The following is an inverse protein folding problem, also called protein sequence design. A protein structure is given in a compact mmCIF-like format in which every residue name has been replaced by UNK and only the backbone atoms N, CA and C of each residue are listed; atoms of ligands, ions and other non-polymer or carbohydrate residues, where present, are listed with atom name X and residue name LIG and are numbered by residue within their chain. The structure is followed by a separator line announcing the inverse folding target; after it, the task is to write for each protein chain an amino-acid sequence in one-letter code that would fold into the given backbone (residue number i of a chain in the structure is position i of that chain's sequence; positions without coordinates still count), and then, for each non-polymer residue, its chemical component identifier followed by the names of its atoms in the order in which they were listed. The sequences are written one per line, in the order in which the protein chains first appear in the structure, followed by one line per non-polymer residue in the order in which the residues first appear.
data_IF_046257935943
#
_entry.id   IF_046257935943
#
_cell.length_a   1.000
_cell.length_b   1.000
_cell.length_c   1.000
_cell.angle_alpha   90.00
_cell.angle_beta   90.00
_cell.angle_gamma   90.00
#
_symmetry.space_group_name_H-M   'P 1'
#
loop_
_entity.id
_entity.type
_entity.pdbx_description
1 polymer ?
#
# COMPACT_ATOMS: atom_id res chain seq x y z
N UNK A 1 20.55 -10.56 42.86
CA UNK A 1 19.50 -11.01 42.38
C UNK A 1 18.48 -9.27 41.71
N UNK A 2 18.42 -9.77 40.68
CA UNK A 2 17.72 -8.23 40.10
C UNK A 2 17.01 -9.02 38.73
N UNK A 3 15.70 -9.08 38.92
CA UNK A 3 14.56 -9.76 37.91
C UNK A 3 14.67 -9.01 37.08
N UNK A 4 14.94 -9.68 35.52
CA UNK A 4 14.69 -9.06 34.05
C UNK A 4 13.03 -9.20 33.76
N UNK A 5 12.87 -7.52 33.74
CA UNK A 5 11.56 -7.11 33.16
C UNK A 5 11.87 -7.17 32.08
N UNK A 6 10.91 -8.65 31.28
CA UNK A 6 10.81 -8.86 29.78
C UNK A 6 9.63 -7.73 29.45
N UNK A 7 10.44 -6.94 28.17
CA UNK A 7 9.37 -6.17 27.07
C UNK A 7 8.57 -7.53 26.70
N UNK A 8 7.38 -7.33 26.96
CA UNK A 8 6.09 -8.28 26.70
C UNK A 8 4.99 -7.29 26.42
N UNK A 9 4.61 -6.49 25.44
CA UNK A 9 3.67 -5.75 25.32
C UNK A 9 3.44 -5.14 23.85
N UNK A 10 3.29 -6.28 23.07
CA UNK A 10 2.03 -5.72 21.98
C UNK A 10 0.84 -5.77 22.11
N UNK A 11 0.20 -5.58 21.92
CA UNK A 11 -1.10 -6.01 21.52
C UNK A 11 -1.55 -7.75 20.97
N UNK A 12 -1.97 -8.55 21.49
CA UNK A 12 -1.84 -9.79 20.59
C UNK A 12 -3.52 -9.79 19.84
N UNK A 13 -2.63 -9.54 18.50
CA UNK A 13 -4.48 -9.71 17.44
C UNK A 13 -5.32 -10.85 18.17
N UNK A 14 -6.51 -10.10 18.45
CA UNK A 14 -7.11 -10.91 18.17
C UNK A 14 -7.66 -11.70 17.40
N UNK A 15 -8.16 -13.23 17.57
CA UNK A 15 -8.10 -14.06 16.10
C UNK A 15 -9.22 -13.86 15.18
N UNK A 16 -10.17 -12.43 15.26
CA UNK A 16 -11.41 -12.70 14.71
C UNK A 16 -11.23 -11.43 13.26
N UNK A 17 -10.78 -12.13 12.49
CA UNK A 17 -10.93 -10.89 11.01
C UNK A 17 -12.04 -10.08 10.94
N UNK A 18 -10.86 -8.55 10.80
CA UNK A 18 -12.27 -7.73 10.11
C UNK A 18 -12.90 -7.65 9.16
N UNK A 19 -11.91 -8.13 7.83
CA UNK A 19 -12.64 -8.85 6.24
C UNK A 19 -12.39 -10.08 6.20
N UNK A 20 -13.17 -10.42 6.05
CA UNK A 20 -12.98 -12.08 5.47
C UNK A 20 -13.76 -12.30 4.25
N UNK A 21 -12.83 -12.69 3.28
CA UNK A 21 -13.48 -12.49 1.80
C UNK A 21 -13.32 -14.15 1.57
N UNK A 22 -13.96 -14.76 0.89
CA UNK A 22 -13.56 -16.10 0.51
C UNK A 22 -14.16 -15.93 -1.34
N UNK A 23 -13.29 -16.80 -1.93
CA UNK A 23 -13.81 -17.21 -3.43
C UNK A 23 -14.56 -15.69 -4.25
N UNK A 24 -13.81 -14.43 -3.85
CA UNK A 24 -14.46 -12.92 -3.66
C UNK A 24 -14.49 -12.94 -5.67
N UNK A 25 -15.60 -12.62 -6.18
CA UNK A 25 -15.42 -12.54 -7.79
C UNK A 25 -16.33 -11.14 -7.95
N UNK A 26 -15.23 -10.30 -9.10
CA UNK A 26 -16.06 -9.44 -9.42
C UNK A 26 -16.01 -9.32 -11.33
N UNK A 27 -16.83 -8.77 -11.68
CA UNK A 27 -17.47 -8.89 -13.35
C UNK A 27 -18.40 -7.65 -13.55
N UNK A 28 -17.47 -7.29 -14.63
CA UNK A 28 -17.96 -6.00 -15.17
C UNK A 28 -18.48 -6.80 -16.87
N UNK A 29 -19.69 -7.29 -17.08
CA UNK A 29 -20.39 -7.74 -17.98
C UNK A 29 -19.46 -8.88 -18.51
N UNK A 30 -18.81 -8.97 -19.37
CA UNK A 30 -17.46 -10.37 -19.77
C UNK A 30 -16.21 -10.02 -19.04
N UNK A 31 -15.83 -9.49 -18.71
CA UNK A 31 -14.70 -8.76 -17.95
C UNK A 31 -14.89 -8.87 -16.57
N UNK A 32 -13.71 -9.86 -15.87
CA UNK A 32 -13.56 -10.26 -14.41
C UNK A 32 -12.23 -9.08 -14.19
N UNK A 33 -12.74 -8.36 -13.13
CA UNK A 33 -11.86 -7.81 -12.88
C UNK A 33 -11.20 -8.47 -11.32
N UNK A 34 -11.92 -8.96 -10.36
CA UNK A 34 -11.29 -9.79 -9.65
C UNK A 34 -11.87 -11.42 -9.76
N UNK A 35 -10.55 -12.24 -9.47
CA UNK A 35 -11.14 -13.74 -9.83
C UNK A 35 -11.01 -14.60 -8.81
N UNK A 36 -11.61 -15.04 -7.54
CA UNK A 36 -11.93 -15.90 -6.98
C UNK A 36 -10.63 -15.72 -5.83
N UNK A 37 -10.36 -14.58 -5.31
CA UNK A 37 -9.84 -14.24 -4.35
C UNK A 37 -10.18 -14.36 -2.78
N UNK A 38 -8.66 -14.82 -1.78
CA UNK A 38 -9.84 -15.19 -0.74
C UNK A 38 -8.71 -13.98 0.10
N UNK A 39 -9.13 -13.52 1.14
CA UNK A 39 -8.44 -12.40 1.99
C UNK A 39 -9.02 -12.32 3.09
N UNK A 40 -8.23 -12.24 4.33
CA UNK A 40 -8.43 -12.00 5.96
C UNK A 40 -7.33 -10.75 5.70
N UNK A 41 -8.35 -10.34 6.76
CA UNK A 41 -7.46 -8.39 7.37
C UNK A 41 -8.11 -8.62 8.84
N UNK A 42 -7.02 -8.89 9.72
CA UNK A 42 -7.01 -8.85 10.61
C UNK A 42 -7.05 -7.31 11.70
N UNK A 43 -8.21 -7.12 12.96
CA UNK A 43 -8.24 -5.71 14.10
C UNK A 43 -6.86 -5.25 14.18
N UNK A 44 -6.37 -3.78 13.56
CA UNK A 44 -5.09 -3.09 13.78
C UNK A 44 -3.75 -3.50 13.26
N UNK A 45 -4.49 -4.33 11.80
CA UNK A 45 -3.17 -4.53 10.73
C UNK A 45 -3.21 -3.37 9.74
N UNK A 46 -2.09 -3.38 9.31
CA UNK A 46 -2.18 -2.48 7.69
C UNK A 46 -1.94 -3.25 6.62
N UNK A 47 -2.64 -3.53 6.13
CA UNK A 47 -3.02 -4.82 4.93
C UNK A 47 -2.66 -3.98 3.33
N UNK A 48 -1.75 -4.60 2.43
CA UNK A 48 -1.66 -3.96 1.43
C UNK A 48 -2.22 -4.95 0.11
N UNK A 49 -2.79 -4.19 -1.02
CA UNK A 49 -3.09 -4.89 -2.15
C UNK A 49 -2.02 -4.21 -3.04
N UNK A 50 -1.01 -4.89 -3.37
CA UNK A 50 0.13 -4.40 -4.36
C UNK A 50 0.04 -4.86 -6.19
N UNK A 51 0.29 -4.32 -6.57
CA UNK A 51 0.65 -5.02 -7.67
C UNK A 51 -0.31 -3.93 -9.08
N UNK A 52 -0.16 -3.73 -10.54
CA UNK A 52 -0.27 -3.29 -11.74
C UNK A 52 -1.55 -3.00 -11.85
N UNK A 53 -1.47 -1.46 -12.80
CA UNK A 53 -2.82 -0.98 -13.07
C UNK A 53 -3.71 -2.01 -13.51
N UNK A 54 -4.90 -2.39 -13.62
CA UNK A 54 -5.90 -3.24 -13.78
C UNK A 54 -5.58 -4.17 -13.34
N UNK A 55 -4.49 -4.81 -12.04
CA UNK A 55 -4.91 -6.26 -11.41
C UNK A 55 -6.29 -6.39 -10.23
N UNK A 56 -7.23 -5.33 -10.36
CA UNK A 56 -8.22 -5.66 -9.68
C UNK A 56 -8.36 -5.11 -8.41
N UNK A 57 -7.55 -4.14 -8.18
CA UNK A 57 -6.93 -3.76 -6.32
C UNK A 57 -7.75 -2.80 -6.07
N UNK A 58 -8.64 -1.94 -7.09
CA UNK A 58 -9.38 -0.95 -6.69
C UNK A 58 -10.62 -1.03 -6.70
N UNK A 59 -11.27 -2.51 -8.06
CA UNK A 59 -12.05 -3.20 -7.58
C UNK A 59 -12.70 -3.90 -5.93
N UNK A 60 -11.74 -4.30 -5.75
CA UNK A 60 -11.65 -5.34 -4.34
C UNK A 60 -11.97 -4.32 -3.24
N UNK A 61 -11.24 -3.24 -3.33
CA UNK A 61 -11.50 -1.72 -2.38
C UNK A 61 -12.90 -1.25 -2.54
N UNK A 62 -13.50 -1.11 -3.31
CA UNK A 62 -14.75 -0.61 -3.87
C UNK A 62 -15.57 -1.52 -3.36
N UNK A 63 -15.72 -2.65 -3.24
CA UNK A 63 -16.61 -4.21 -2.65
C UNK A 63 -16.72 -3.98 -0.97
N UNK A 64 -15.20 -4.00 -0.36
CA UNK A 64 -15.09 -3.71 1.21
C UNK A 64 -15.75 -2.61 1.37
N UNK A 65 -15.11 -1.60 0.63
CA UNK A 65 -16.29 -0.04 0.94
C UNK A 65 -17.99 0.05 0.45
N UNK A 66 -18.06 -1.52 -0.04
CA UNK A 66 -19.68 -0.95 -0.03
C UNK A 66 -20.37 -0.19 -1.34
N UNK A 67 -19.47 -0.06 -2.31
CA UNK A 67 -19.96 0.75 -3.56
C UNK A 67 -20.06 0.00 -4.45
N UNK A 68 -19.47 -1.32 -4.62
CA UNK A 68 -19.45 -2.32 -5.62
C UNK A 68 -19.91 -3.22 -5.25
N UNK A 69 -21.24 -4.40 -5.76
CA UNK A 69 -21.64 -5.62 -5.01
C UNK A 69 -20.66 -6.56 -5.69
N UNK A 70 -20.57 -7.29 -4.76
CA UNK A 70 -20.05 -9.26 -5.50
C UNK A 70 -20.84 -9.28 -6.50
N UNK A 71 -20.07 -9.82 -6.97
CA UNK A 71 -20.87 -10.93 -8.16
C UNK A 71 -20.72 -12.25 -7.69
N UNK A 72 -19.88 -13.05 -6.85
CA UNK A 72 -19.34 -14.32 -6.93
C UNK A 72 -18.95 -14.36 -5.54
N UNK A 73 -19.03 -15.29 -4.69
CA UNK A 73 -18.40 -15.49 -3.18
C UNK A 73 -18.52 -15.06 -1.98
N UNK A 74 -17.77 -14.94 -0.86
CA UNK A 74 -18.28 -14.31 -0.24
C UNK A 74 -17.40 -13.24 0.10
N UNK A 75 -18.07 -12.05 1.33
CA UNK A 75 -17.34 -11.21 1.86
C UNK A 75 -18.37 -10.51 3.05
N UNK A 76 -17.47 -10.48 3.92
CA UNK A 76 -17.64 -10.18 5.26
C UNK A 76 -16.89 -8.98 5.89
N UNK A 77 -17.61 -8.28 6.63
CA UNK A 77 -17.25 -6.56 7.16
C UNK A 77 -17.08 -6.47 8.59
N UNK A 78 -16.84 -6.58 9.55
CA UNK A 78 -17.27 -6.65 10.97
C UNK A 78 -18.15 -7.58 11.21
N UNK A 79 -17.69 -8.67 10.49
CA UNK A 79 -18.91 -9.66 10.49
C UNK A 79 -20.36 -9.61 9.70
N UNK A 80 -20.51 -8.88 9.33
CA UNK A 80 -21.35 -7.93 8.86
C UNK A 80 -21.56 -8.32 7.03
N UNK A 81 -22.58 -8.41 6.16
CA UNK A 81 -22.94 -8.44 4.96
C UNK A 81 -23.10 -7.25 4.04
N UNK A 82 -21.71 -6.88 3.99
CA UNK A 82 -22.22 -5.91 2.45
C UNK A 82 -23.48 -5.57 1.93
N UNK A 83 -23.74 -6.46 1.40
CA UNK A 83 -24.74 -6.00 0.43
C UNK A 83 -26.41 -5.85 1.53
N UNK A 84 -26.66 -6.34 2.38
CA UNK A 84 -27.66 -6.37 4.02
C UNK A 84 -26.87 -5.03 4.83
N UNK A 85 -26.17 -4.92 4.72
CA UNK A 85 -25.53 -3.82 6.46
C UNK A 85 -24.91 -2.90 5.41
N UNK A 86 -24.55 -2.69 4.38
CA UNK A 86 -23.53 -1.36 3.85
C UNK A 86 -23.74 -0.17 4.14
N UNK A 87 -24.91 0.18 5.08
CA UNK A 87 -25.06 1.31 5.43
C UNK A 87 -24.16 1.12 7.24
N UNK A 88 -24.44 0.28 7.96
CA UNK A 88 -23.95 -0.13 9.01
C UNK A 88 -22.35 -0.32 8.51
N UNK A 89 -21.93 -0.97 7.91
CA UNK A 89 -20.52 -0.94 7.43
C UNK A 89 -20.01 0.49 7.11
N UNK A 90 -20.24 0.96 6.46
CA UNK A 90 -19.94 2.21 6.15
C UNK A 90 -19.83 3.46 7.03
N UNK A 91 -20.93 3.54 7.93
CA UNK A 91 -20.64 3.91 9.39
C UNK A 91 -18.98 3.84 9.95
N UNK A 92 -18.36 3.02 10.12
CA UNK A 92 -17.49 2.59 10.33
C UNK A 92 -16.40 2.52 9.85
N UNK A 93 -16.48 2.93 8.16
CA UNK A 93 -15.25 3.09 7.29
C UNK A 93 -15.15 4.72 7.30
N UNK A 94 -13.29 4.32 7.08
CA UNK A 94 -13.08 5.78 6.22
C UNK A 94 -12.76 5.38 4.79
N UNK A 95 -12.73 6.51 3.75
CA UNK A 95 -12.15 6.24 2.58
C UNK A 95 -11.40 7.17 1.94
N UNK A 96 -10.62 7.11 1.69
CA UNK A 96 -9.56 8.08 0.97
C UNK A 96 -9.39 7.74 -0.45
N UNK A 97 -10.21 8.09 -1.34
CA UNK A 97 -10.13 7.55 -3.00
C UNK A 97 -8.98 8.12 -3.31
N UNK A 98 -8.61 7.27 -4.59
CA UNK A 98 -7.33 8.10 -5.46
C UNK A 98 -7.81 9.51 -5.64
N UNK A 99 -8.49 9.87 -6.37
CA UNK A 99 -8.51 11.21 -6.59
C UNK A 99 -9.34 12.14 -5.26
N UNK A 100 -9.12 13.47 -5.19
CA UNK A 100 -9.64 14.12 -3.58
C UNK A 100 -10.80 14.22 -3.96
N UNK A 101 -12.09 14.10 -3.50
CA UNK A 101 -13.52 14.55 -3.81
C UNK A 101 -13.64 15.62 -2.74
N UNK A 102 -12.94 16.65 -2.86
CA UNK A 102 -13.22 18.00 -1.80
C UNK A 102 -14.03 18.91 -2.54
N UNK A 103 -14.55 19.00 -1.72
CA UNK A 103 -15.54 20.21 -2.41
C UNK A 103 -15.16 22.07 -2.45
N UNK A 104 -14.56 22.52 -3.49
CA UNK A 104 -14.18 23.52 -4.17
C UNK A 104 -14.27 24.92 -3.12
N UNK A 105 -15.77 24.55 -3.53
CA UNK A 105 -16.36 25.82 -3.19
C UNK A 105 -16.90 26.34 -1.70
N UNK A 106 -16.34 24.92 -0.34
CA UNK A 106 -16.24 25.35 0.67
C UNK A 106 -14.76 25.43 1.09
N UNK A 107 -14.67 26.22 2.26
CA UNK A 107 -13.09 26.23 3.40
C UNK A 107 -12.90 24.54 3.36
N UNK A 108 -11.66 24.26 4.02
CA UNK A 108 -10.88 23.17 4.53
C UNK A 108 -11.38 22.84 5.26
N UNK A 109 -12.07 23.74 6.30
CA UNK A 109 -12.95 22.89 7.86
C UNK A 109 -14.42 22.83 7.03
N UNK A 110 -14.77 23.56 5.97
CA UNK A 110 -16.26 23.79 6.22
C UNK A 110 -16.31 22.07 5.44
N UNK A 111 -14.92 21.42 4.94
CA UNK A 111 -15.60 20.35 4.12
C UNK A 111 -15.76 19.19 5.22
N UNK A 112 -14.77 18.97 6.07
CA UNK A 112 -14.89 17.95 6.94
C UNK A 112 -16.37 18.26 7.69
N UNK A 113 -16.62 19.49 8.37
CA UNK A 113 -18.30 19.65 8.72
C UNK A 113 -19.17 19.14 8.00
N UNK A 114 -18.98 19.65 6.66
CA UNK A 114 -20.00 19.04 5.60
C UNK A 114 -19.95 17.66 6.19
N UNK A 115 -18.84 16.84 5.63
CA UNK A 115 -19.06 15.55 5.24
C UNK A 115 -19.62 14.55 6.94
N UNK A 116 -18.99 15.20 7.98
CA UNK A 116 -19.30 14.95 9.53
C UNK A 116 -20.93 14.67 9.57
N UNK A 117 -21.65 15.62 8.77
CA UNK A 117 -22.91 15.54 8.93
C UNK A 117 -23.55 14.48 8.26
N UNK A 118 -23.19 14.35 7.02
CA UNK A 118 -23.36 12.71 6.21
C UNK A 118 -23.70 11.72 7.33
N UNK A 119 -22.84 11.33 8.27
CA UNK A 119 -22.83 10.66 9.39
C UNK A 119 -24.08 11.19 10.94
N UNK A 120 -24.69 11.65 10.71
CA UNK A 120 -25.48 12.55 11.47
C UNK A 120 -24.73 12.85 12.73
N UNK A 121 -23.31 13.65 12.74
CA UNK A 121 -23.21 14.00 14.07
C UNK A 121 -23.59 16.23 14.32
N UNK A 122 -23.87 16.08 15.31
CA UNK A 122 -24.28 17.72 15.81
C UNK A 122 -23.26 18.64 15.21
N UNK A 123 -23.94 19.69 14.44
CA UNK A 123 -22.66 20.20 14.18
C UNK A 123 -21.35 20.77 15.26
N UNK A 124 -22.14 21.21 16.34
CA UNK A 124 -20.34 21.39 17.39
C UNK A 124 -19.29 20.40 17.35
N UNK A 125 -20.14 19.05 17.41
CA UNK A 125 -19.39 18.19 17.57
C UNK A 125 -18.38 18.09 16.01
N UNK A 126 -18.87 17.88 14.77
CA UNK A 126 -18.12 18.33 13.47
C UNK A 126 -17.35 19.00 13.47
N UNK A 127 -17.11 19.80 14.19
CA UNK A 127 -16.96 21.74 14.17
C UNK A 127 -15.49 21.25 15.19
N UNK A 128 -15.78 20.60 16.23
CA UNK A 128 -14.38 20.22 17.23
C UNK A 128 -13.34 19.31 16.39
N UNK A 129 -14.42 17.87 15.96
CA UNK A 129 -13.59 17.00 15.00
C UNK A 129 -12.59 17.22 14.54
N UNK A 130 -13.56 18.43 13.71
CA UNK A 130 -12.88 19.27 12.31
C UNK A 130 -10.84 19.50 12.63
N UNK A 131 -11.31 21.08 13.86
CA UNK A 131 -10.16 21.28 14.62
C UNK A 131 -9.36 20.41 14.67
N UNK A 132 -9.33 18.91 15.80
CA UNK A 132 -8.50 17.90 15.74
C UNK A 132 -7.93 17.50 14.43
N UNK A 133 -8.48 17.24 13.75
CA UNK A 133 -8.33 16.67 12.35
C UNK A 133 -7.34 17.26 11.75
N UNK A 134 -7.51 18.90 11.69
CA UNK A 134 -6.85 19.69 11.20
C UNK A 134 -5.21 19.75 11.62
N UNK A 135 -5.47 19.89 13.20
CA UNK A 135 -4.17 20.06 14.02
C UNK A 135 -3.20 18.37 13.70
N UNK A 136 -4.12 17.22 13.36
CA UNK A 136 -3.04 15.92 13.68
C UNK A 136 -2.73 15.90 11.83
N UNK A 137 -3.41 16.45 10.72
CA UNK A 137 -2.53 16.33 9.30
C UNK A 137 -1.74 17.82 8.99
N UNK A 138 -1.82 18.54 10.00
CA UNK A 138 -1.01 19.97 10.45
C UNK A 138 -1.22 21.34 9.18
N UNK A 139 -2.66 21.24 9.15
CA UNK A 139 -3.03 22.16 8.69
C UNK A 139 -4.05 23.00 9.12
N UNK A 140 -3.94 23.48 10.26
CA UNK A 140 -4.62 24.63 11.16
C UNK A 140 -4.68 25.80 10.63
N UNK A 141 -3.71 26.20 10.40
CA UNK A 141 -3.50 27.61 9.73
C UNK A 141 -4.04 27.59 8.12
N UNK A 142 -4.42 26.69 7.73
CA UNK A 142 -4.82 26.58 6.70
C UNK A 142 -6.78 26.23 6.27
N UNK A 143 -7.29 26.43 7.64
CA UNK A 143 -8.62 25.58 7.84
C UNK A 143 -9.78 26.54 7.20
N UNK A 144 -9.46 28.26 7.47
CA UNK A 144 -10.18 28.98 6.33
C UNK A 144 -9.90 28.90 5.06
N UNK A 145 -8.56 28.46 4.68
CA UNK A 145 -8.70 28.68 2.93
C UNK A 145 -9.67 27.79 2.51
N UNK A 146 -9.54 28.44 1.04
CA UNK A 146 -10.31 27.30 -0.03
C UNK A 146 -9.36 26.31 -0.48
N UNK A 147 -9.99 25.63 -1.27
CA UNK A 147 -9.28 24.16 -1.55
C UNK A 147 -8.23 24.44 -2.76
N UNK A 148 -9.11 25.08 -3.46
CA UNK A 148 -7.71 25.40 -4.67
C UNK A 148 -6.60 25.46 -4.47
N UNK A 149 -6.01 26.63 -3.57
CA UNK A 149 -4.84 27.29 -3.70
C UNK A 149 -3.98 25.99 -2.87
N UNK A 150 -4.59 25.10 -2.28
CA UNK A 150 -3.78 24.68 -1.97
C UNK A 150 -3.30 23.54 -2.37
N UNK A 151 -1.49 23.33 -2.55
CA UNK A 151 -0.97 21.95 -2.99
C UNK A 151 -1.38 20.68 -2.82
N UNK A 152 -1.31 19.64 -4.03
CA UNK A 152 -1.73 18.05 -4.36
C UNK A 152 -1.45 17.05 -2.88
N UNK A 153 -0.20 17.83 -2.20
CA UNK A 153 0.32 17.09 -0.84
C UNK A 153 -1.13 17.57 0.23
N UNK A 154 -1.33 18.69 0.14
CA UNK A 154 -1.71 19.72 1.28
C UNK A 154 -3.58 19.35 0.90
N UNK A 155 -4.18 19.27 -0.15
CA UNK A 155 -5.55 18.16 -0.93
C UNK A 155 -5.45 16.98 0.15
N UNK A 156 -4.41 15.77 -0.28
CA UNK A 156 -4.52 15.04 0.28
C UNK A 156 -4.62 14.64 1.31
N UNK A 157 -3.62 15.30 2.60
CA UNK A 157 -3.94 15.24 4.15
C UNK A 157 -5.48 15.98 4.45
N UNK A 158 -6.03 17.06 3.37
CA UNK A 158 -6.91 17.25 4.21
C UNK A 158 -8.33 16.12 3.75
N UNK A 159 -8.27 15.22 2.93
CA UNK A 159 -8.72 14.08 1.82
C UNK A 159 -8.88 13.12 3.44
N UNK A 160 -7.60 12.57 3.90
CA UNK A 160 -7.30 12.14 4.76
C UNK A 160 -8.06 12.45 6.26
N UNK A 161 -7.95 13.80 6.59
CA UNK A 161 -8.63 14.57 7.73
C UNK A 161 -10.21 14.39 7.53
N UNK A 162 -10.88 14.45 6.63
CA UNK A 162 -11.77 13.88 6.20
C UNK A 162 -12.83 12.82 6.49
N UNK A 163 -12.06 11.75 5.90
CA UNK A 163 -11.69 10.44 6.02
C UNK A 163 -12.38 10.01 7.45
N UNK A 164 -11.52 10.65 8.54
CA UNK A 164 -11.69 10.26 10.03
C UNK A 164 -12.54 10.93 11.06
N UNK A 165 -13.36 11.80 10.19
CA UNK A 165 -14.09 12.54 11.28
C UNK A 165 -15.50 11.67 11.85
N UNK A 166 -16.03 10.34 11.12
CA UNK A 166 -16.20 9.55 12.01
C UNK A 166 -16.21 8.43 12.81
N UNK A 167 -14.73 8.77 13.29
CA UNK A 167 -14.17 7.91 13.87
C UNK A 167 -14.06 6.82 13.39
N UNK A 168 -13.51 5.78 12.19
CA UNK A 168 -13.50 4.86 11.56
C UNK A 168 -13.03 3.70 12.42
N UNK A 169 -13.47 2.81 12.53
CA UNK A 169 -12.19 1.21 12.93
C UNK A 169 -11.51 0.68 11.63
N UNK A 170 -12.07 1.13 10.46
CA UNK A 170 -11.73 0.92 8.98
C UNK A 170 -10.78 1.94 7.94
N UNK A 171 -9.87 2.17 7.35
CA UNK A 171 -9.60 3.38 6.75
C UNK A 171 -9.18 2.40 5.59
N UNK A 172 -9.92 2.70 4.31
CA UNK A 172 -9.54 2.25 2.74
C UNK A 172 -9.24 3.20 1.99
N UNK A 173 -7.52 3.35 1.31
CA UNK A 173 -6.96 3.94 1.04
C UNK A 173 -6.40 3.66 -0.36
N UNK A 174 -7.24 4.03 -0.76
CA UNK A 174 -6.55 3.79 -2.90
C UNK A 174 -5.69 4.57 -3.14
N UNK A 175 -4.68 3.79 -3.41
CA UNK A 175 -3.52 4.73 -3.86
C UNK A 175 -2.95 6.06 -3.22
N UNK A 176 -2.49 5.73 -1.64
CA UNK A 176 -2.57 7.02 -1.11
C UNK A 176 -1.74 8.31 -1.55
N UNK A 177 -0.45 7.76 -2.33
CA UNK A 177 1.14 8.85 -2.12
C UNK A 177 0.91 9.36 -3.84
N UNK A 178 -0.03 8.88 -4.49
CA UNK A 178 0.15 8.73 -5.43
C UNK A 178 0.06 10.72 -6.17
N UNK A 179 0.81 10.89 -7.20
CA UNK A 179 1.44 12.25 -7.26
C UNK A 179 1.52 13.26 -6.22
N UNK A 180 2.15 12.41 -5.12
CA UNK A 180 2.95 13.34 -4.51
C UNK A 180 4.21 13.70 -4.51
N UNK A 181 5.23 14.52 -3.92
CA UNK A 181 6.91 14.53 -3.89
C UNK A 181 7.06 13.71 -2.41
N UNK A 182 8.42 13.01 -2.92
CA UNK A 182 8.84 12.31 -1.97
C UNK A 182 8.56 13.17 -0.13
N UNK A 183 8.74 14.30 -0.03
CA UNK A 183 8.27 14.66 1.12
C UNK A 183 7.18 14.87 1.69
N UNK A 184 6.16 15.06 0.82
CA UNK A 184 4.62 14.91 1.26
C UNK A 184 3.77 13.22 1.84
N UNK A 185 5.06 12.17 0.78
CA UNK A 185 4.61 11.03 0.99
C UNK A 185 5.26 10.51 2.48
N UNK A 186 6.21 10.62 2.99
CA UNK A 186 6.33 10.84 4.21
C UNK A 186 6.02 11.48 5.14
N UNK A 187 5.76 12.38 5.40
CA UNK A 187 4.49 13.16 6.21
C UNK A 187 3.48 12.37 5.90
N UNK A 188 3.19 11.64 4.86
CA UNK A 188 1.53 11.18 4.86
C UNK A 188 1.90 9.59 5.13
N UNK A 189 2.98 9.07 5.03
CA UNK A 189 3.05 7.44 6.02
C UNK A 189 3.56 7.65 7.38
N UNK A 190 3.73 8.73 8.35
CA UNK A 190 4.05 9.30 9.28
C UNK A 190 2.81 9.13 10.36
N UNK A 191 1.79 9.89 9.30
CA UNK A 191 0.30 10.28 9.94
C UNK A 191 -0.48 8.67 9.85
N UNK A 192 0.03 7.56 9.21
CA UNK A 192 -0.94 6.80 8.30
C UNK A 192 -0.16 5.65 9.77
N UNK A 193 1.04 5.90 9.95
CA UNK A 193 1.70 4.88 11.23
C UNK A 193 0.74 5.50 12.34
N UNK A 194 0.84 6.51 12.78
CA UNK A 194 0.19 6.64 14.30
C UNK A 194 -1.29 6.61 14.02
N UNK A 195 -1.74 6.69 13.23
CA UNK A 195 -3.40 6.45 12.86
C UNK A 195 -3.59 4.27 13.29
N UNK A 196 -2.43 3.72 12.87
CA UNK A 196 -2.12 2.19 13.24
C UNK A 196 -1.87 1.79 14.60
N UNK A 197 -0.98 2.72 15.51
CA UNK A 197 -1.31 2.86 16.86
C UNK A 197 -1.89 2.86 17.77
N UNK A 198 -2.70 4.04 16.77
CA UNK A 198 -3.86 4.02 17.79
C UNK A 198 -4.90 3.20 17.44
N UNK A 199 -4.99 1.95 17.05
CA UNK A 199 -5.95 0.81 16.69
C UNK A 199 -6.99 0.35 15.70
N UNK A 200 -6.38 1.72 14.89
CA UNK A 200 -7.58 1.91 12.95
C UNK A 200 -6.80 1.08 12.11
N UNK A 201 -7.32 -0.15 11.83
CA UNK A 201 -7.37 -1.23 10.91
C UNK A 201 -7.14 -0.40 9.23
N UNK A 202 -5.63 -0.50 8.81
CA UNK A 202 -5.58 -0.21 7.21
C UNK A 202 -5.59 -0.50 6.23
N UNK A 203 -6.34 -0.76 4.84
CA UNK A 203 -6.24 -1.26 3.90
C UNK A 203 -5.91 -0.27 2.97
N UNK A 204 -4.98 -0.68 2.06
CA UNK A 204 -4.35 0.48 1.11
C UNK A 204 -4.07 -1.04 -0.28
N UNK A 205 -4.08 0.34 -1.27
CA UNK A 205 -3.90 -0.32 -2.70
C UNK A 205 -2.50 0.69 -2.80
N UNK A 206 -1.78 0.00 -4.01
CA UNK A 206 -0.40 0.76 -4.13
C UNK A 206 0.00 -0.26 -5.13
N UNK A 207 0.89 0.50 -6.65
CA UNK A 207 2.00 0.20 -7.29
C UNK A 207 3.36 0.56 -7.03
N UNK A 208 3.12 1.17 -5.27
CA UNK A 208 4.83 1.30 -5.05
C UNK A 208 5.33 0.41 -3.79
N UNK A 209 6.19 0.10 -4.83
CA UNK A 209 6.38 -1.35 -3.76
C UNK A 209 7.27 -0.39 -2.04
N UNK A 210 7.97 0.32 -2.42
CA UNK A 210 8.38 1.20 -1.22
C UNK A 210 7.48 1.73 -0.39
N UNK A 211 6.03 1.87 -0.24
CA UNK A 211 4.82 2.20 0.46
C UNK A 211 4.44 0.82 0.96
N UNK A 212 4.24 -0.02 0.19
CA UNK A 212 3.97 -1.21 0.97
C UNK A 212 5.03 -1.94 1.81
N UNK A 213 6.26 -1.73 1.64
CA UNK A 213 7.35 -2.11 2.49
C UNK A 213 7.44 -1.08 3.91
N UNK A 214 7.24 0.14 3.73
CA UNK A 214 7.17 1.09 4.91
C UNK A 214 5.63 0.80 5.54
N UNK A 215 4.63 0.42 5.04
CA UNK A 215 2.91 0.57 5.32
C UNK A 215 2.67 -0.45 6.10
N UNK A 216 3.22 -1.45 5.26
CA UNK A 216 1.94 -3.02 5.50
C UNK A 216 2.89 -3.85 6.61
N UNK A 217 1.67 -4.10 7.20
CA UNK A 217 2.63 -5.58 8.03
C UNK A 217 2.60 -6.92 6.97
N UNK A 218 1.52 -6.89 6.81
CA UNK A 218 1.01 -8.39 5.66
C UNK A 218 0.34 -7.45 4.13
N UNK A 219 0.54 -7.91 3.15
CA UNK A 219 0.18 -7.50 2.05
C UNK A 219 -0.11 -8.99 0.81
N UNK A 220 -0.89 -8.52 -0.04
CA UNK A 220 -0.98 -9.58 -1.42
C UNK A 220 -0.53 -9.06 -2.22
N UNK A 221 0.05 -9.76 -3.16
CA UNK A 221 0.76 -9.24 -4.52
C UNK A 221 -0.63 -10.30 -5.59
N UNK A 222 -0.95 -8.70 -7.17
CA UNK A 222 -2.24 -9.20 -7.27
C UNK A 222 -1.81 -9.24 -8.69
N UNK A 223 -2.09 -10.09 -9.73
CA UNK A 223 -1.89 -9.83 -11.10
C UNK A 223 -3.08 -10.91 -11.81
N UNK A 224 -3.49 -9.91 -12.97
CA UNK A 224 -4.56 -10.36 -13.90
C UNK A 224 -6.16 -10.88 -12.77
N UNK A 225 -6.53 -10.21 -11.56
CA UNK A 225 -7.49 -10.51 -10.95
C UNK A 225 -7.57 -11.17 -9.86
N UNK A 226 -6.22 -12.03 -10.01
CA UNK A 226 -5.77 -13.11 -8.90
C UNK A 226 -4.88 -12.98 -7.59
N UNK A 227 -4.23 -13.16 -6.76
CA UNK A 227 -3.53 -12.77 -5.47
C UNK A 227 -2.68 -14.23 -5.92
N UNK A 228 -1.38 -13.52 -6.39
CA UNK A 228 -0.05 -14.89 -6.70
C UNK A 228 0.75 -14.54 -5.60
N UNK A 229 1.02 -13.93 -4.57
CA UNK A 229 1.13 -14.24 -3.76
C UNK A 229 0.88 -13.51 -2.90
N UNK A 230 1.06 -14.30 -1.26
CA UNK A 230 0.44 -13.23 0.10
C UNK A 230 1.63 -13.52 1.15
N UNK A 231 2.09 -12.18 2.02
CA UNK A 231 2.96 -12.36 3.20
C UNK A 231 2.96 -11.19 3.91
N UNK A 232 3.87 -10.83 4.92
CA UNK A 232 4.63 -9.50 5.04
C UNK A 232 6.15 -9.19 4.06
N UNK A 233 6.04 -7.70 3.90
CA UNK A 233 7.30 -7.49 3.24
C UNK A 233 8.43 -8.28 3.12
N UNK A 234 9.16 -8.81 4.36
CA UNK A 234 10.37 -9.18 4.49
C UNK A 234 10.06 -10.83 4.48
N UNK A 235 8.70 -11.54 4.56
CA UNK A 235 8.65 -13.03 4.26
C UNK A 235 8.62 -13.75 2.64
N UNK A 236 8.00 -12.37 1.87
CA UNK A 236 7.96 -12.21 0.58
C UNK A 236 9.66 -12.14 -0.40
N UNK A 237 10.06 -11.26 0.01
CA UNK A 237 11.55 -10.90 0.15
C UNK A 237 12.54 -12.36 0.36
N UNK A 238 12.04 -13.01 0.99
CA UNK A 238 12.78 -14.13 1.77
C UNK A 238 12.32 -15.37 0.70
N UNK A 239 11.08 -15.69 0.40
CA UNK A 239 11.11 -16.40 0.05
C UNK A 239 10.77 -16.63 -1.65
N UNK A 240 10.81 -15.47 -2.35
CA UNK A 240 10.85 -14.85 -3.49
C UNK A 240 12.09 -14.42 -4.43
N UNK A 241 13.00 -13.79 -3.39
CA UNK A 241 14.51 -13.22 -3.89
C UNK A 241 15.00 -13.53 -2.89
N UNK A 242 16.61 -13.20 -3.53
CA UNK A 242 17.56 -13.93 -2.41
C UNK A 242 17.85 -12.60 -1.28
N UNK A 243 19.63 -12.73 -0.62
CA UNK A 243 19.52 -12.26 0.72
C UNK A 243 19.58 -10.12 -0.25
N UNK A 244 20.79 -10.47 -1.41
CA UNK A 244 20.78 -9.35 -1.91
C UNK A 244 21.35 -9.59 -3.90
N UNK A 245 21.37 -8.45 -3.87
CA UNK A 245 21.17 -7.94 -5.81
C UNK A 245 22.65 -7.18 -5.61
N UNK A 246 23.27 -7.98 -6.66
CA UNK A 246 24.30 -6.91 -7.42
C UNK A 246 23.89 -6.54 -8.15
N UNK A 247 23.66 -4.99 -8.88
CA UNK A 247 23.39 -4.19 -9.99
C UNK A 247 24.35 -3.88 -10.66
N UNK A 248 24.88 -4.16 -12.22
CA UNK A 248 25.82 -3.58 -12.87
C UNK A 248 25.27 -3.04 -13.81
N UNK A 249 26.32 -1.79 -13.91
CA UNK A 249 25.68 -0.29 -15.15
C UNK A 249 27.03 -0.85 -15.97
N UNK A 250 26.86 -0.94 -17.82
CA UNK A 250 27.51 -1.15 -18.52
C UNK A 250 27.61 0.24 -19.48
N UNK A 251 28.03 0.40 -20.29
CA UNK A 251 27.72 1.56 -21.67
C UNK A 251 26.33 1.06 -22.28
N UNK A 252 25.80 2.01 -22.59
CA UNK A 252 24.52 2.19 -23.19
C UNK A 252 24.70 0.85 -24.77
N UNK A 253 24.08 -0.23 -24.58
CA UNK A 253 23.74 -1.09 -25.97
C UNK A 253 24.65 -2.08 -25.71
N UNK A 254 25.35 -2.28 -24.63
CA UNK A 254 26.13 -3.04 -24.35
C UNK A 254 25.94 -4.91 -23.28
N UNK A 255 24.78 -4.63 -22.34
CA UNK A 255 24.23 -5.09 -21.56
C UNK A 255 24.37 -6.69 -21.37
N UNK A 256 23.77 -6.73 -22.84
CA UNK A 256 23.39 -8.70 -23.14
C UNK A 256 24.67 -8.89 -23.77
N UNK A 257 25.90 -7.96 -23.83
CA UNK A 257 27.43 -8.54 -24.03
C UNK A 257 27.61 -9.00 -22.87
N UNK A 258 27.51 -8.10 -22.07
CA UNK A 258 28.31 -8.63 -21.08
C UNK A 258 27.55 -9.48 -19.55
N UNK A 259 26.51 -9.59 -19.62
CA UNK A 259 25.44 -10.52 -19.16
C UNK A 259 25.78 -12.16 -19.67
N UNK A 260 26.06 -11.94 -20.81
CA UNK A 260 26.64 -13.35 -21.29
C UNK A 260 27.98 -13.91 -20.33
N UNK A 261 28.70 -12.84 -20.53
CA UNK A 261 30.00 -13.61 -19.17
C UNK A 261 29.74 -13.41 -17.38
N UNK A 262 28.50 -12.97 -17.48
CA UNK A 262 28.00 -13.23 -16.02
C UNK A 262 27.34 -14.02 -15.63
N UNK A 263 26.00 -14.95 -16.07
CA UNK A 263 25.24 -15.35 -16.55
C UNK A 263 25.15 -16.19 -15.30
N UNK A 264 26.04 -17.18 -14.86
CA UNK A 264 26.44 -18.16 -14.00
C UNK A 264 27.04 -17.50 -12.44
N UNK A 265 27.21 -16.47 -12.27
CA UNK A 265 27.35 -15.94 -10.91
C UNK A 265 25.65 -15.69 -9.83
N UNK A 266 25.96 -15.98 -9.21
CA UNK A 266 24.55 -15.79 -8.56
C UNK A 266 23.43 -16.61 -8.85
N UNK A 267 21.83 -17.00 -8.49
CA UNK A 267 21.18 -17.56 -8.67
C UNK A 267 20.39 -17.35 -10.07
N UNK A 268 20.20 -16.25 -10.29
CA UNK A 268 19.68 -15.60 -11.13
C UNK A 268 19.75 -14.27 -11.51
N UNK A 269 19.42 -14.42 -12.79
CA UNK A 269 20.22 -12.73 -13.50
C UNK A 269 18.85 -12.13 -14.50
N UNK A 270 19.05 -11.00 -14.49
CA UNK A 270 17.88 -10.40 -14.72
C UNK A 270 18.87 -9.05 -15.99
N UNK A 271 18.41 -9.03 -17.64
CA UNK A 271 18.83 -8.27 -18.35
C UNK A 271 17.96 -7.28 -18.38
N UNK A 272 18.54 -5.86 -17.92
CA UNK A 272 17.32 -4.44 -17.95
C UNK A 272 17.86 -3.74 -19.47
N UNK A 273 17.16 -2.95 -19.87
CA UNK A 273 17.61 -1.92 -20.89
C UNK A 273 18.84 -1.14 -20.21
N UNK A 274 19.32 -0.95 -18.73
CA UNK A 274 20.23 0.07 -18.51
C UNK A 274 21.09 -0.46 -17.66
N UNK A 275 20.77 -2.08 -16.93
CA UNK A 275 21.30 -2.47 -16.13
C UNK A 275 21.24 -4.11 -16.57
N UNK A 276 22.18 -4.50 -15.42
CA UNK A 276 22.23 -6.10 -15.21
C UNK A 276 22.06 -6.11 -14.22
N UNK A 277 21.13 -7.20 -13.41
CA UNK A 277 20.85 -7.48 -12.05
C UNK A 277 21.46 -9.24 -11.38
N UNK A 278 21.96 -9.03 -11.07
CA UNK A 278 22.65 -10.52 -10.24
C UNK A 278 22.17 -10.98 -8.70
N UNK A 279 21.24 -11.56 -9.07
CA UNK A 279 20.28 -12.16 -7.40
C UNK A 279 21.45 -13.03 -6.95
N UNK A 280 21.78 -12.61 -5.54
CA UNK A 280 22.86 -13.50 -5.18
C UNK A 280 22.35 -13.57 -3.40
N UNK A 281 23.59 -14.56 -2.58
CA UNK A 281 23.44 -14.36 -1.13
C UNK A 281 24.67 -13.56 -0.72
N UNK A 282 25.75 -13.40 -1.49
CA UNK A 282 26.90 -12.30 -1.17
C UNK A 282 27.43 -11.75 -2.07
N UNK A 283 26.92 -9.92 -2.59
CA UNK A 283 26.76 -9.92 -3.59
C UNK A 283 28.74 -8.76 -3.71
N UNK A 284 29.13 -8.96 -2.55
CA UNK A 284 30.66 -8.73 -2.72
C UNK A 284 31.29 -9.61 -3.29
N UNK A 285 31.10 -11.02 -2.71
CA UNK A 285 31.60 -12.03 -3.59
C UNK A 285 31.23 -12.15 -4.92
N UNK A 286 30.12 -11.81 -5.33
CA UNK A 286 30.00 -11.56 -6.65
C UNK A 286 30.68 -10.64 -7.56
N UNK A 287 30.52 -9.75 -7.25
CA UNK A 287 31.38 -8.42 -7.40
C UNK A 287 32.98 -8.92 -7.75
N UNK A 288 33.93 -9.54 -7.02
CA UNK A 288 34.90 -10.14 -7.16
C UNK A 288 34.77 -10.77 -8.52
N UNK A 289 33.81 -11.81 -8.95
CA UNK A 289 33.61 -12.79 -9.60
C UNK A 289 33.58 -12.05 -10.74
N UNK A 290 33.11 -11.00 -11.05
CA UNK A 290 32.74 -10.34 -12.00
C UNK A 290 33.61 -9.46 -12.48
N UNK A 291 34.64 -9.26 -11.54
CA UNK A 291 35.73 -8.42 -12.65
C UNK A 291 36.77 -9.69 -12.65
N UNK A 292 37.17 -10.76 -11.78
CA UNK A 292 37.53 -11.75 -12.45
C UNK A 292 37.64 -12.26 -13.64
N UNK A 293 36.34 -12.43 -14.04
CA UNK A 293 35.72 -12.89 -15.64
C UNK A 293 36.01 -11.62 -16.52
N UNK A 294 36.86 -10.49 -16.21
CA UNK A 294 37.15 -9.53 -17.10
C UNK A 294 36.04 -8.63 -17.29
N UNK A 295 34.61 -8.47 -16.92
CA UNK A 295 33.70 -7.77 -17.21
C UNK A 295 33.78 -6.88 -16.04
N UNK A 296 34.08 -4.89 -16.65
CA UNK A 296 34.16 -4.10 -16.01
C UNK A 296 32.90 -2.94 -16.23
N UNK A 297 31.99 -3.17 -15.21
CA UNK A 297 31.11 -2.16 -15.65
C UNK A 297 31.38 -0.60 -15.22
N UNK A 298 30.26 0.06 -15.32
CA UNK A 298 30.59 1.85 -15.49
C UNK A 298 30.47 1.79 -13.53
N UNK A 299 29.35 1.08 -13.12
CA UNK A 299 28.73 1.30 -11.63
C UNK A 299 28.55 -0.15 -11.12
N UNK A 300 28.93 -0.51 -9.84
CA UNK A 300 28.10 -1.52 -9.39
C UNK A 300 28.04 -1.33 -7.97
N UNK A 301 26.24 -1.84 -7.96
CA UNK A 301 25.96 -1.83 -6.55
C UNK A 301 25.56 -2.39 -6.10
N UNK A 302 26.19 -3.20 -4.63
CA UNK A 302 25.13 -4.74 -3.99
C UNK A 302 24.39 -3.86 -2.74
N UNK A 303 23.10 -4.14 -3.15
CA UNK A 303 21.80 -3.62 -2.20
C UNK A 303 21.34 -4.81 -1.84
N UNK A 304 20.37 -4.77 -0.89
CA UNK A 304 19.35 -5.83 -0.02
C UNK A 304 18.38 -5.90 -1.22
N UNK A 305 17.79 -6.81 -1.54
CA UNK A 305 16.50 -7.24 -2.05
C UNK A 305 15.12 -6.23 -1.48
N UNK A 306 14.57 -6.45 -2.26
CA UNK A 306 12.90 -5.45 -2.28
C UNK A 306 11.97 -6.11 -2.79
N UNK A 307 10.89 -5.73 -2.44
CA UNK A 307 9.55 -6.15 -3.01
C UNK A 307 9.32 -5.80 -4.30
N UNK A 308 10.26 -4.99 -5.16
CA UNK A 308 10.33 -5.02 -6.75
C UNK A 308 11.20 -6.01 -7.29
N UNK A 309 11.71 -6.61 -6.51
CA UNK A 309 12.74 -7.82 -6.56
C UNK A 309 11.93 -9.32 -6.95
N UNK A 310 10.95 -9.43 -5.88
CA UNK A 310 10.00 -9.88 -5.26
C UNK A 310 9.13 -9.87 -7.12
N UNK A 311 8.45 -8.72 -7.57
CA UNK A 311 7.66 -8.44 -7.74
C UNK A 311 8.02 -9.23 -9.50
N UNK A 312 9.22 -8.51 -9.91
CA UNK A 312 9.96 -8.75 -11.07
C UNK A 312 9.91 -10.33 -11.43
N UNK A 313 10.28 -10.90 -10.35
CA UNK A 313 10.47 -12.57 -10.21
C UNK A 313 8.70 -13.74 -10.28
N UNK A 314 7.79 -12.60 -9.51
CA UNK A 314 6.76 -13.62 -9.74
C UNK A 314 6.28 -13.04 -11.34
N UNK A 315 6.21 -11.88 -11.66
CA UNK A 315 5.43 -11.17 -13.20
C UNK A 315 6.10 -11.62 -14.31
N UNK A 316 7.30 -11.09 -14.45
CA UNK A 316 8.23 -11.74 -15.35
C UNK A 316 8.57 -10.21 -16.02
N UNK A 317 7.90 -9.03 -15.31
CA UNK A 317 8.09 -7.50 -15.96
C UNK A 317 7.93 -6.19 -14.40
N UNK A 318 8.30 -5.25 -14.54
CA UNK A 318 8.46 -4.23 -14.35
C UNK A 318 7.02 -3.56 -13.73
N UNK A 319 6.45 -3.10 -12.68
CA UNK A 319 5.11 -2.90 -12.40
C UNK A 319 5.18 -1.25 -12.96
N UNK A 320 6.28 -0.68 -13.87
CA UNK A 320 6.43 0.60 -14.35
C UNK A 320 6.08 0.09 -16.14
N UNK A 321 5.72 -0.66 -16.34
CA UNK A 321 5.47 -1.26 -18.30
C UNK A 321 3.87 -0.93 -18.33
#
# INVERSE_FOLDING_TARGET
MQESETLSGLPAHTDEALISARSLVKRFGDFTAVDGIDVHVHRGESFGFLGPNGAGKSSTMRMIGCVSPVTEGELRIFGMDPARDGKRIRARIGVVPQQDQLDEQLSVIDNLVLYGRYFDLPRAECRRRAEELLEFVQLSDRAKSKIEPLSGGMKRRVSIARSLVNDPQLLLLDEPTTGLDPQARHVLWDRLYRLKQQGVTLVLTTHYMDEAEQLCDRLVVMDGGKIVAEGSPRTLIEQYSTREVLELRYPAGTNETWAAKVVDIGERFEVLPDRVLIYTHDGEAALVEVHARGAQPESALVRRSSLEDVFLSLTGRSLVD
#
